data_IF_595408440734
#
_entry.id   IF_595408440734
#
_cell.length_a   1.000
_cell.length_b   1.000
_cell.length_c   1.000
_cell.angle_alpha   90.00
_cell.angle_beta   90.00
_cell.angle_gamma   90.00
#
_symmetry.space_group_name_H-M   'P 1'
#
loop_
_entity.id
_entity.type
_entity.pdbx_description
1 polymer ?
#
# COMPACT_ATOMS: atom_id res chain seq x y z
N UNK A 1 -3.61 14.67 17.88
CA UNK A 1 -4.01 14.12 16.52
C UNK A 1 -4.04 15.64 15.42
N UNK A 2 -3.31 15.61 14.41
CA UNK A 2 -3.07 17.02 14.14
C UNK A 2 -4.26 16.95 13.31
N UNK A 3 -5.18 17.85 13.53
CA UNK A 3 -6.38 18.40 12.52
C UNK A 3 -5.61 18.19 11.41
N UNK A 4 -6.70 17.78 10.57
CA UNK A 4 -6.61 17.71 8.54
C UNK A 4 -7.02 18.99 8.11
N UNK A 5 -6.18 20.09 8.19
CA UNK A 5 -7.37 21.09 7.33
C UNK A 5 -7.87 20.57 6.01
N UNK A 6 -9.20 21.04 6.16
CA UNK A 6 -9.60 21.04 4.84
C UNK A 6 -9.81 22.20 3.95
N UNK A 7 -9.75 22.05 2.88
CA UNK A 7 -9.87 23.51 1.71
C UNK A 7 -11.25 23.56 1.85
N UNK A 8 -11.94 24.23 2.10
CA UNK A 8 -13.68 24.98 1.40
C UNK A 8 -12.99 25.72 0.34
N UNK A 9 -13.22 25.27 -1.08
CA UNK A 9 -13.52 25.98 -2.14
C UNK A 9 -14.38 27.23 -2.04
N UNK A 10 -15.73 26.45 -1.80
CA UNK A 10 -17.18 26.80 -2.74
C UNK A 10 -17.82 26.53 -1.97
N UNK A 11 -19.68 26.96 -1.69
CA UNK A 11 -20.33 26.72 -0.56
C UNK A 11 -21.11 25.20 -1.15
N UNK A 12 -21.19 24.83 -0.01
CA UNK A 12 -21.32 23.03 0.54
C UNK A 12 -23.07 23.20 0.89
N UNK A 13 -23.58 24.09 1.33
CA UNK A 13 -24.93 24.03 1.94
C UNK A 13 -25.75 24.54 0.88
N UNK A 14 -26.92 23.67 0.61
CA UNK A 14 -27.77 23.80 -0.72
C UNK A 14 -29.08 25.02 -0.45
N UNK A 15 -29.14 25.17 0.86
CA UNK A 15 -30.21 26.21 1.52
C UNK A 15 -29.92 27.55 0.92
N UNK A 16 -28.37 27.70 1.37
CA UNK A 16 -27.86 28.90 1.11
C UNK A 16 -27.48 28.73 -1.21
N UNK A 17 -27.16 27.72 -1.46
CA UNK A 17 -27.06 27.78 -2.81
C UNK A 17 -28.55 28.63 -3.47
N UNK A 18 -29.90 27.72 -3.04
CA UNK A 18 -31.41 27.54 -3.67
C UNK A 18 -31.50 29.39 -3.06
N UNK A 19 -31.34 29.86 -2.06
CA UNK A 19 -30.79 31.52 -1.94
C UNK A 19 -30.48 32.31 -2.37
N UNK A 20 -29.35 32.06 -2.80
CA UNK A 20 -28.15 32.82 -3.89
C UNK A 20 -29.03 32.87 -5.13
N UNK A 21 -29.65 32.13 -5.74
CA UNK A 21 -30.01 31.88 -6.90
C UNK A 21 -31.38 32.46 -6.75
N UNK A 22 -32.22 32.38 -5.77
CA UNK A 22 -33.10 33.21 -5.34
C UNK A 22 -33.30 34.68 -5.73
N UNK A 23 -32.40 34.91 -4.79
CA UNK A 23 -31.49 36.51 -4.70
C UNK A 23 -31.66 37.08 -6.12
N UNK A 24 -30.36 36.15 -6.98
CA UNK A 24 -30.24 36.36 -8.30
C UNK A 24 -31.76 36.68 -9.01
N UNK A 25 -32.54 35.75 -8.91
CA UNK A 25 -33.75 36.09 -9.75
C UNK A 25 -34.78 37.41 -9.39
N UNK A 26 -34.79 37.34 -8.27
CA UNK A 26 -35.17 39.11 -7.65
C UNK A 26 -34.50 40.19 -8.31
N UNK A 27 -33.75 40.07 -8.89
CA UNK A 27 -32.84 41.34 -9.61
C UNK A 27 -33.37 41.59 -11.37
N UNK A 28 -34.32 39.96 -11.56
CA UNK A 28 -34.50 39.97 -13.31
C UNK A 28 -35.85 40.53 -12.98
N UNK A 29 -36.34 41.11 -13.84
CA UNK A 29 -37.79 41.56 -14.35
C UNK A 29 -38.60 40.42 -14.53
N UNK A 30 -38.28 39.71 -15.62
CA UNK A 30 -38.79 38.78 -16.33
C UNK A 30 -39.20 37.65 -15.95
N UNK A 31 -38.96 36.93 -14.34
CA UNK A 31 -39.24 35.98 -13.75
C UNK A 31 -40.08 36.20 -12.07
N UNK A 32 -41.52 35.95 -12.15
CA UNK A 32 -42.00 36.14 -11.16
C UNK A 32 -42.87 35.64 -10.36
N UNK A 33 -42.79 34.21 -10.95
CA UNK A 33 -42.89 32.81 -10.33
C UNK A 33 -42.50 32.14 -9.38
N UNK A 34 -41.20 32.03 -9.23
CA UNK A 34 -39.89 32.02 -8.80
C UNK A 34 -39.73 31.59 -6.78
N UNK A 35 -41.18 32.42 -6.05
CA UNK A 35 -41.52 32.10 -4.77
C UNK A 35 -42.48 30.89 -4.54
N UNK A 36 -43.07 30.52 -5.53
CA UNK A 36 -44.51 29.44 -5.01
C UNK A 36 -43.61 28.24 -4.83
N UNK A 37 -43.64 27.28 -4.01
CA UNK A 37 -43.54 25.98 -3.57
C UNK A 37 -43.43 24.85 -4.92
N UNK A 38 -44.97 25.05 -5.04
CA UNK A 38 -45.26 24.34 -6.62
C UNK A 38 -45.12 24.55 -7.75
N UNK A 39 -44.27 25.83 -8.13
CA UNK A 39 -44.43 26.51 -9.19
C UNK A 39 -42.92 25.48 -10.09
N UNK A 40 -43.40 25.46 -11.42
CA UNK A 40 -42.69 24.73 -12.44
C UNK A 40 -40.92 25.64 -11.93
N UNK A 41 -40.99 26.82 -12.17
CA UNK A 41 -39.74 27.73 -11.86
C UNK A 41 -39.04 26.88 -10.16
N UNK A 42 -39.90 26.96 -9.05
CA UNK A 42 -39.35 26.43 -7.78
C UNK A 42 -38.78 24.98 -8.13
N UNK A 43 -39.40 24.21 -8.81
CA UNK A 43 -38.78 22.53 -9.18
C UNK A 43 -37.17 22.82 -9.68
N UNK A 44 -37.18 24.27 -10.74
CA UNK A 44 -36.35 24.06 -11.47
C UNK A 44 -34.79 24.51 -10.89
N UNK A 45 -35.77 25.45 -9.94
CA UNK A 45 -34.31 25.68 -8.84
C UNK A 45 -33.54 24.89 -8.10
N UNK A 46 -34.74 23.64 -7.68
CA UNK A 46 -33.75 22.49 -6.64
C UNK A 46 -33.44 22.10 -7.09
N UNK A 47 -33.93 21.22 -8.54
CA UNK A 47 -32.49 20.93 -9.75
C UNK A 47 -31.38 21.46 -9.81
N UNK A 48 -31.73 22.58 -10.04
CA UNK A 48 -30.65 23.65 -10.73
C UNK A 48 -29.60 23.50 -9.50
N UNK A 49 -30.19 23.87 -8.04
CA UNK A 49 -29.55 24.38 -6.79
C UNK A 49 -28.95 22.58 -6.42
N UNK A 50 -29.29 21.25 -6.60
CA UNK A 50 -28.95 20.26 -6.50
C UNK A 50 -27.71 20.07 -7.38
N UNK A 51 -27.55 20.29 -8.63
CA UNK A 51 -26.64 20.20 -9.23
C UNK A 51 -25.69 20.74 -9.10
N UNK A 52 -25.63 21.83 -8.54
CA UNK A 52 -24.79 23.00 -7.99
C UNK A 52 -23.81 22.51 -7.13
N UNK A 53 -24.70 22.25 -6.07
CA UNK A 53 -24.48 20.90 -4.78
C UNK A 53 -23.28 20.35 -4.99
N UNK A 54 -23.92 19.34 -5.68
CA UNK A 54 -22.72 18.07 -6.31
C UNK A 54 -21.80 18.80 -6.78
N UNK A 55 -21.84 19.49 -7.40
CA UNK A 55 -20.96 20.51 -8.51
C UNK A 55 -19.51 20.87 -7.41
N UNK A 56 -20.21 21.48 -6.54
CA UNK A 56 -19.18 21.90 -5.56
C UNK A 56 -18.65 20.96 -4.56
N UNK A 57 -19.37 20.24 -4.19
CA UNK A 57 -18.79 18.59 -3.53
C UNK A 57 -17.60 18.16 -4.15
N UNK A 58 -17.68 18.11 -5.62
CA UNK A 58 -16.88 17.60 -6.42
C UNK A 58 -15.43 18.38 -6.72
N UNK A 59 -15.68 19.69 -6.37
CA UNK A 59 -14.87 20.84 -7.05
C UNK A 59 -13.90 20.39 -5.87
N UNK A 60 -14.55 20.20 -4.14
CA UNK A 60 -14.09 20.73 -2.70
C UNK A 60 -13.16 19.37 -2.54
N UNK A 61 -13.76 17.80 -3.28
CA UNK A 61 -13.22 16.89 -3.06
C UNK A 61 -12.01 16.65 -4.05
N UNK A 62 -11.92 17.35 -4.90
CA UNK A 62 -10.46 17.23 -5.85
C UNK A 62 -9.36 18.40 -5.79
N UNK A 63 -10.29 20.00 -4.88
CA UNK A 63 -9.17 20.90 -4.63
C UNK A 63 -8.68 20.20 -3.19
N UNK A 64 -8.86 19.10 -2.31
CA UNK A 64 -8.50 18.54 -0.99
C UNK A 64 -7.53 17.84 -1.90
N UNK A 65 -7.52 17.10 -2.66
CA UNK A 65 -7.18 15.57 -3.27
C UNK A 65 -5.74 16.13 -3.97
N UNK A 66 -5.66 17.75 -4.24
CA UNK A 66 -4.40 18.31 -4.18
C UNK A 66 -3.54 18.42 -3.66
N UNK A 67 -3.44 18.70 -2.56
CA UNK A 67 -2.70 19.01 -1.41
C UNK A 67 -2.08 17.28 -0.70
N UNK A 68 -0.57 17.45 -0.38
CA UNK A 68 -0.60 16.08 -0.06
C UNK A 68 -0.89 15.88 1.97
N UNK A 69 -1.50 17.20 2.23
CA UNK A 69 -1.94 17.69 3.92
C UNK A 69 -3.46 16.97 4.00
N UNK A 70 -3.92 17.49 2.56
CA UNK A 70 -5.54 17.70 3.10
C UNK A 70 -5.60 15.89 1.96
N UNK A 71 -5.40 15.26 1.30
CA UNK A 71 -5.58 14.46 0.40
C UNK A 71 -6.04 13.33 1.30
N UNK A 72 -6.92 12.14 1.21
CA UNK A 72 -7.68 11.27 1.83
C UNK A 72 -7.68 9.88 0.91
N UNK A 73 -7.67 10.00 -0.53
CA UNK A 73 -7.46 8.73 -1.04
C UNK A 73 -5.86 8.57 -1.13
N UNK A 74 -5.70 7.34 -0.89
CA UNK A 74 -4.28 6.70 -1.02
C UNK A 74 -3.61 6.56 -2.17
N UNK A 75 -4.00 6.89 -3.95
CA UNK A 75 -3.66 6.67 -4.68
C UNK A 75 -2.66 8.41 -5.15
N UNK A 76 -3.97 9.53 -4.52
CA UNK A 76 -3.61 10.73 -4.53
C UNK A 76 -2.51 10.96 -3.79
N UNK A 77 -2.18 10.69 -2.53
CA UNK A 77 -1.22 10.52 -1.46
C UNK A 77 -0.18 10.26 -2.19
N UNK A 78 -0.23 9.03 -2.64
CA UNK A 78 1.16 8.34 -3.58
C UNK A 78 2.07 9.20 -4.27
N UNK A 79 0.98 9.24 -5.45
CA UNK A 79 1.33 10.20 -6.22
C UNK A 79 1.99 11.72 -6.19
N UNK A 80 1.58 12.34 -5.23
CA UNK A 80 2.01 13.94 -4.74
C UNK A 80 3.55 13.37 -4.02
N UNK A 81 3.45 11.81 -3.24
CA UNK A 81 4.60 11.87 -2.43
C UNK A 81 5.57 11.04 -3.62
N UNK A 82 4.80 10.85 -4.51
CA UNK A 82 6.18 10.27 -5.89
C UNK A 82 7.01 11.79 -6.71
N UNK A 83 5.81 12.90 -6.71
CA UNK A 83 6.34 14.07 -7.28
C UNK A 83 7.97 14.57 -6.00
N UNK A 84 7.76 14.23 -4.91
CA UNK A 84 8.57 14.83 -3.49
C UNK A 84 9.79 13.73 -3.67
N UNK A 85 10.13 13.01 -4.75
CA UNK A 85 10.66 11.71 -4.72
C UNK A 85 11.06 10.30 -3.73
N UNK A 86 9.52 10.64 -3.08
CA UNK A 86 9.37 10.17 -1.73
C UNK A 86 8.92 8.81 -2.07
N UNK A 87 9.36 7.17 -2.19
CA UNK A 87 8.57 5.63 -2.53
C UNK A 87 7.46 5.31 -1.68
N UNK A 88 6.42 5.37 -1.12
CA UNK A 88 6.01 5.13 0.13
C UNK A 88 6.36 3.53 0.38
N UNK A 89 6.09 2.95 1.22
CA UNK A 89 6.39 1.72 1.76
C UNK A 89 5.25 1.15 1.72
N UNK A 90 5.46 -0.13 1.67
CA UNK A 90 4.43 -1.65 1.71
C UNK A 90 4.22 -1.79 3.05
N UNK A 91 3.12 -2.79 3.56
CA UNK A 91 2.73 -2.99 4.62
C UNK A 91 3.88 -4.01 4.71
N UNK A 92 4.26 -3.70 6.37
CA UNK A 92 5.25 -4.82 7.26
C UNK A 92 5.15 -5.65 7.86
N UNK A 93 5.34 -6.74 7.83
CA UNK A 93 5.09 -7.99 8.55
C UNK A 93 5.61 -7.34 10.33
N UNK A 94 5.39 -7.77 11.46
CA UNK A 94 6.13 -7.28 12.64
C UNK A 94 7.18 -8.71 12.45
N UNK A 95 8.34 -7.78 13.13
CA UNK A 95 9.51 -8.76 13.55
C UNK A 95 10.26 -8.70 15.31
N UNK A 96 10.31 -9.94 15.47
CA UNK A 96 11.19 -10.12 16.44
C UNK A 96 12.53 -11.19 16.48
N UNK A 97 12.88 -11.08 17.46
CA UNK A 97 14.22 -11.73 17.61
C UNK A 97 13.76 -12.62 18.67
N UNK A 98 13.78 -13.97 18.46
CA UNK A 98 13.40 -15.81 19.49
C UNK A 98 14.78 -16.31 19.83
N UNK A 99 15.36 -15.99 21.15
CA UNK A 99 15.97 -17.49 21.74
C UNK A 99 15.21 -18.39 21.67
N UNK A 100 16.31 -19.14 21.25
CA UNK A 100 15.94 -21.06 20.41
C UNK A 100 16.34 -21.76 21.18
N UNK A 101 16.08 -22.93 21.88
CA UNK A 101 17.19 -24.05 22.70
C UNK A 101 16.27 -25.33 22.35
N UNK A 102 17.01 -26.00 21.51
CA UNK A 102 16.58 -27.42 20.43
C UNK A 102 17.54 -28.33 21.34
N UNK A 103 16.53 -29.47 21.58
CA UNK A 103 16.95 -30.80 21.88
C UNK A 103 17.23 -32.08 21.44
N UNK A 104 17.63 -32.16 20.33
CA UNK A 104 17.60 -33.12 19.60
C UNK A 104 17.35 -34.97 20.10
N UNK A 105 16.45 -35.82 19.42
CA UNK A 105 16.15 -37.10 19.89
C UNK A 105 17.39 -37.90 19.96
N UNK A 106 18.25 -37.43 19.05
CA UNK A 106 19.90 -38.02 18.25
C UNK A 106 20.83 -36.78 18.67
N UNK A 107 21.87 -37.55 18.44
CA UNK A 107 23.17 -36.74 18.21
C UNK A 107 23.79 -35.99 16.95
N UNK A 108 22.82 -34.84 16.62
CA UNK A 108 23.05 -34.77 15.51
C UNK A 108 24.55 -33.81 15.65
N UNK A 109 25.82 -33.52 14.63
CA UNK A 109 26.23 -32.64 14.82
C UNK A 109 26.32 -31.15 14.98
N UNK A 110 25.55 -30.93 13.46
CA UNK A 110 25.07 -29.69 13.85
C UNK A 110 23.37 -29.11 13.87
N UNK A 111 22.67 -28.70 14.04
CA UNK A 111 21.46 -28.14 13.45
C UNK A 111 21.15 -26.50 12.62
N UNK A 112 20.43 -26.44 11.12
CA UNK A 112 20.06 -25.60 10.96
C UNK A 112 18.33 -25.00 10.54
N UNK A 113 18.44 -24.29 11.00
CA UNK A 113 16.63 -24.04 10.63
C UNK A 113 16.80 -22.97 9.25
N UNK A 114 16.06 -23.42 8.55
CA UNK A 114 15.97 -23.33 7.33
C UNK A 114 15.31 -21.88 7.57
N UNK A 115 15.79 -20.65 6.24
CA UNK A 115 14.61 -19.62 6.30
C UNK A 115 13.61 -19.97 5.73
N UNK A 116 12.29 -19.43 5.93
CA UNK A 116 11.10 -19.75 5.68
C UNK A 116 10.26 -20.49 6.87
N UNK A 117 11.26 -21.20 7.73
CA UNK A 117 10.79 -22.18 8.83
C UNK A 117 9.18 -21.42 9.23
N UNK A 118 8.33 -22.13 9.42
CA UNK A 118 7.03 -21.86 9.80
C UNK A 118 6.94 -21.61 11.39
N UNK A 119 6.37 -20.71 12.45
CA UNK A 119 6.10 -20.79 13.68
C UNK A 119 4.74 -20.17 13.69
N UNK A 120 3.63 -21.09 14.67
CA UNK A 120 2.37 -20.23 15.01
C UNK A 120 2.53 -19.82 16.84
N UNK A 121 2.03 -18.65 16.94
CA UNK A 121 1.15 -18.17 18.13
C UNK A 121 0.11 -18.05 18.30
N UNK A 122 -0.86 -17.63 19.64
CA UNK A 122 -2.24 -17.64 19.32
C UNK A 122 -1.84 -16.61 20.56
N UNK A 123 -2.67 -15.65 20.43
CA UNK A 123 -2.83 -14.60 21.51
C UNK A 123 -4.11 -13.72 21.16
N UNK A 124 -5.03 -13.60 22.35
CA UNK A 124 -6.31 -13.52 22.70
C UNK A 124 -7.66 -14.57 21.82
N UNK A 125 -6.64 -15.43 21.56
CA UNK A 125 -7.66 -16.68 20.44
C UNK A 125 -7.72 -16.20 19.35
N UNK A 126 -6.65 -15.42 18.63
CA UNK A 126 -6.00 -14.84 17.37
C UNK A 126 -4.86 -15.54 17.25
N UNK A 127 -4.57 -16.54 15.82
CA UNK A 127 -3.73 -17.50 15.44
C UNK A 127 -2.77 -16.06 14.50
N UNK A 128 -1.80 -16.32 14.72
CA UNK A 128 -0.74 -15.54 14.38
C UNK A 128 0.72 -16.49 13.55
N UNK A 129 0.87 -16.39 12.23
CA UNK A 129 1.92 -17.03 11.36
C UNK A 129 3.16 -16.02 11.39
N UNK A 130 4.88 -16.35 11.74
CA UNK A 130 5.46 -16.35 12.45
C UNK A 130 6.84 -17.16 11.02
N UNK A 131 7.48 -16.69 10.23
CA UNK A 131 8.50 -17.36 9.20
C UNK A 131 9.86 -16.92 9.36
N UNK A 132 11.18 -17.50 9.82
CA UNK A 132 12.33 -16.90 10.37
C UNK A 132 12.55 -16.38 8.39
N UNK A 133 13.53 -15.52 8.58
CA UNK A 133 13.57 -14.55 7.72
C UNK A 133 14.76 -14.98 6.96
N UNK A 134 16.29 -15.70 7.57
CA UNK A 134 17.12 -16.55 7.26
C UNK A 134 17.65 -17.70 7.30
N UNK A 135 18.39 -18.27 6.88
CA UNK A 135 18.57 -19.58 7.16
C UNK A 135 19.77 -19.70 8.65
N UNK A 136 19.56 -20.06 10.13
CA UNK A 136 20.45 -19.79 10.90
C UNK A 136 20.98 -20.59 11.65
N UNK A 137 22.22 -21.16 11.55
CA UNK A 137 22.69 -22.64 12.29
C UNK A 137 22.99 -22.22 13.68
N UNK A 138 22.46 -23.09 14.38
CA UNK A 138 22.66 -23.26 15.98
C UNK A 138 23.40 -23.42 16.77
N UNK A 139 24.28 -22.81 17.78
CA UNK A 139 25.55 -23.38 18.22
C UNK A 139 25.50 -24.99 19.74
N UNK A 140 26.27 -25.67 19.03
CA UNK A 140 26.13 -26.85 20.32
C UNK A 140 26.87 -26.51 21.58
N UNK A 141 25.57 -27.08 22.49
CA UNK A 141 26.15 -26.48 24.08
C UNK A 141 26.55 -28.10 24.64
N UNK A 142 27.49 -28.00 25.83
CA UNK A 142 28.01 -28.73 26.35
C UNK A 142 26.54 -30.16 26.80
N UNK A 143 25.73 -29.63 26.90
CA UNK A 143 24.60 -30.43 27.51
C UNK A 143 23.87 -31.17 26.22
N UNK A 144 24.47 -31.34 25.14
CA UNK A 144 24.06 -31.68 24.06
C UNK A 144 22.55 -30.94 23.27
N UNK A 145 22.25 -29.84 24.38
CA UNK A 145 21.40 -28.79 23.57
C UNK A 145 22.00 -28.10 22.63
N UNK A 146 21.32 -27.00 21.56
CA UNK A 146 21.51 -26.03 20.53
C UNK A 146 20.23 -25.36 20.59
N UNK A 147 22.01 -24.05 20.68
CA UNK A 147 20.90 -22.58 21.11
C UNK A 147 21.31 -21.71 20.16
N UNK A 148 20.63 -20.57 19.79
CA UNK A 148 20.82 -19.92 18.92
C UNK A 148 19.30 -18.76 19.04
N UNK A 149 19.50 -17.28 18.11
CA UNK A 149 18.53 -16.49 17.79
C UNK A 149 17.99 -16.66 16.69
N UNK A 150 16.49 -16.71 16.76
CA UNK A 150 16.03 -16.53 15.17
C UNK A 150 15.38 -15.40 14.59
N UNK A 151 15.51 -14.73 13.87
CA UNK A 151 15.16 -13.43 13.68
C UNK A 151 13.42 -13.99 12.73
N UNK A 152 12.64 -13.80 13.32
CA UNK A 152 11.09 -14.10 12.76
C UNK A 152 10.36 -13.07 12.16
N UNK A 153 9.78 -13.02 11.22
CA UNK A 153 8.71 -12.18 10.58
C UNK A 153 7.34 -12.67 11.00
N UNK A 154 6.27 -11.62 11.17
CA UNK A 154 4.90 -12.04 10.56
C UNK A 154 4.63 -12.18 9.33
N UNK A 155 3.87 -13.48 8.59
CA UNK A 155 2.81 -13.70 7.66
C UNK A 155 3.95 -14.79 7.18
N UNK A 156 2.84 -14.80 6.11
CA UNK A 156 2.99 -16.71 5.29
C UNK A 156 4.35 -16.02 3.84
N UNK A 157 4.95 -16.62 3.70
CA UNK A 157 5.73 -17.14 2.36
C UNK A 157 4.89 -16.96 1.65
N UNK A 158 5.18 -16.45 0.17
CA UNK A 158 4.77 -16.25 -1.21
C UNK A 158 5.22 -16.53 -1.97
N UNK A 159 5.08 -17.04 -2.93
CA UNK A 159 6.21 -17.47 -3.92
C UNK A 159 5.32 -16.92 -5.51
N UNK A 160 5.62 -15.84 -6.27
CA UNK A 160 5.06 -16.12 -7.43
C UNK A 160 6.29 -16.36 -8.54
N UNK A 161 5.77 -16.92 -9.48
CA UNK A 161 6.37 -17.76 -11.05
C UNK A 161 5.99 -16.67 -12.01
N UNK A 162 7.20 -16.02 -12.44
CA UNK A 162 6.58 -15.82 -14.19
C UNK A 162 7.76 -15.88 -15.23
N UNK A 163 7.10 -15.98 -16.29
CA UNK A 163 7.96 -16.62 -17.86
C UNK A 163 8.18 -15.15 -18.59
N UNK A 164 9.59 -15.06 -18.67
CA UNK A 164 9.70 -13.94 -19.27
C UNK A 164 9.29 -14.11 -20.85
N UNK A 165 8.79 -13.31 -21.17
CA UNK A 165 8.15 -12.93 -22.54
C UNK A 165 8.58 -11.73 -23.25
N UNK A 166 9.82 -12.09 -24.09
CA UNK A 166 9.65 -10.88 -25.01
C UNK A 166 9.12 -9.54 -25.48
N UNK A 167 8.10 -9.85 -25.65
CA UNK A 167 7.01 -9.91 -26.58
C UNK A 167 6.70 -8.35 -25.77
N UNK A 168 6.64 -8.35 -24.73
CA UNK A 168 5.65 -7.89 -23.43
C UNK A 168 6.79 -6.78 -22.87
N UNK A 169 6.75 -5.73 -22.71
CA UNK A 169 7.69 -5.31 -21.51
C UNK A 169 7.74 -5.77 -20.04
N UNK A 170 9.27 -5.19 -19.86
CA UNK A 170 9.86 -6.40 -18.61
C UNK A 170 8.99 -5.81 -16.89
N UNK A 171 7.80 -6.02 -17.28
CA UNK A 171 7.16 -5.43 -16.08
C UNK A 171 6.36 -6.58 -15.50
N UNK A 172 6.56 -6.91 -14.24
CA UNK A 172 5.84 -8.08 -13.44
C UNK A 172 5.16 -7.46 -12.59
N UNK A 173 3.54 -7.69 -12.29
CA UNK A 173 2.76 -7.51 -11.20
C UNK A 173 2.44 -8.39 -10.24
N UNK A 174 2.76 -8.05 -9.38
CA UNK A 174 2.48 -9.08 -7.73
C UNK A 174 0.57 -9.14 -7.68
N UNK A 175 0.11 -9.79 -7.48
CA UNK A 175 -1.41 -10.26 -7.46
C UNK A 175 -1.38 -9.74 -6.17
N UNK A 176 -1.08 -10.20 -5.06
CA UNK A 176 -0.96 -9.20 -3.47
C UNK A 176 -0.84 -7.89 -3.19
N UNK A 177 -2.13 -7.05 -2.74
CA UNK A 177 -1.95 -5.89 -2.32
C UNK A 177 -1.08 -5.50 -1.21
N UNK A 178 -1.09 -6.73 -0.17
CA UNK A 178 -0.27 -6.94 0.93
C UNK A 178 0.95 -7.49 1.15
N UNK A 179 1.73 -7.05 0.04
CA UNK A 179 2.70 -7.99 -0.37
C UNK A 179 3.81 -6.98 0.78
N UNK A 180 4.82 -7.47 1.65
CA UNK A 180 5.73 -6.99 2.49
C UNK A 180 6.80 -6.83 1.26
N UNK A 181 7.47 -5.51 0.88
CA UNK A 181 8.15 -5.45 -0.17
C UNK A 181 9.28 -5.14 0.41
N UNK A 182 9.79 -4.77 1.94
CA UNK A 182 11.14 -5.22 2.35
C UNK A 182 11.71 -6.21 2.33
N UNK A 183 10.38 -7.41 2.28
CA UNK A 183 11.19 -8.79 2.26
C UNK A 183 11.68 -9.46 1.42
N UNK A 184 11.90 -9.06 0.34
CA UNK A 184 11.18 -9.19 -1.00
C UNK A 184 12.96 -10.14 -1.79
N UNK A 185 12.70 -11.23 -2.55
CA UNK A 185 13.76 -11.75 -3.23
C UNK A 185 13.29 -12.20 -4.24
N UNK A 186 14.30 -11.64 -4.86
CA UNK A 186 13.93 -11.62 -6.60
C UNK A 186 14.86 -12.60 -7.14
N UNK A 187 14.75 -14.08 -7.87
CA UNK A 187 15.70 -15.03 -7.97
C UNK A 187 15.17 -15.11 -9.84
N UNK A 188 16.77 -15.31 -10.68
CA UNK A 188 16.46 -15.37 -12.13
C UNK A 188 16.69 -16.73 -12.77
N UNK A 189 15.93 -17.32 -13.30
CA UNK A 189 16.71 -19.07 -13.45
C UNK A 189 16.73 -18.67 -15.36
N UNK A 190 18.12 -18.71 -15.62
CA UNK A 190 18.31 -18.22 -17.04
C UNK A 190 17.39 -19.29 -18.35
N UNK A 191 17.28 -20.93 -18.24
CA UNK A 191 16.46 -21.28 -18.90
C UNK A 191 15.88 -22.81 -18.54
N UNK A 192 14.64 -23.51 -18.80
CA UNK A 192 14.08 -24.51 -18.07
C UNK A 192 14.80 -25.54 -17.62
N UNK A 193 16.09 -25.67 -18.56
CA UNK A 193 17.25 -27.27 -18.41
C UNK A 193 18.65 -26.65 -17.10
N UNK A 194 18.44 -24.98 -17.08
CA UNK A 194 19.56 -24.88 -16.35
C UNK A 194 18.97 -24.33 -14.94
N UNK A 195 19.25 -24.85 -13.87
CA UNK A 195 18.30 -24.90 -12.46
C UNK A 195 19.17 -24.16 -11.63
N UNK A 196 20.09 -23.46 -12.14
CA UNK A 196 20.83 -22.24 -11.52
C UNK A 196 19.93 -21.13 -11.56
N UNK A 197 19.78 -20.41 -10.51
CA UNK A 197 19.20 -19.49 -10.34
C UNK A 197 20.45 -17.82 -9.59
N UNK A 198 20.10 -16.81 -10.22
CA UNK A 198 20.86 -15.50 -9.67
C UNK A 198 20.03 -14.75 -9.14
N UNK A 199 19.96 -14.50 -7.51
CA UNK A 199 19.35 -13.28 -6.99
C UNK A 199 19.86 -11.93 -7.54
N UNK A 200 18.65 -11.47 -7.51
CA UNK A 200 19.34 -10.08 -8.30
C UNK A 200 18.47 -9.24 -6.65
N UNK A 201 19.19 -7.79 -6.44
CA UNK A 201 19.18 -6.91 -5.50
C UNK A 201 18.14 -5.70 -6.00
N UNK A 202 17.55 -5.21 -5.07
CA UNK A 202 17.33 -3.82 -4.85
C UNK A 202 17.99 -2.63 -5.58
N UNK A 203 17.66 -1.60 -6.58
CA UNK A 203 18.27 -0.87 -7.31
C UNK A 203 18.04 -0.02 -6.10
N UNK A 204 19.45 0.73 -5.56
CA UNK A 204 19.91 1.57 -4.58
C UNK A 204 20.17 2.60 -4.92
N UNK A 205 20.89 2.76 -6.16
CA UNK A 205 21.64 3.99 -6.69
C UNK A 205 21.94 3.78 -8.09
N UNK A 206 21.40 4.65 -9.11
CA UNK A 206 21.25 4.24 -10.35
C UNK A 206 22.64 4.74 -11.07
N UNK A 207 23.60 5.33 -10.38
CA UNK A 207 25.29 6.08 -11.30
C UNK A 207 25.83 4.34 -11.04
N UNK A 208 25.55 3.30 -9.84
CA UNK A 208 26.10 2.59 -9.78
C UNK A 208 25.89 1.09 -11.49
N UNK A 209 24.71 1.07 -12.17
CA UNK A 209 24.41 0.33 -12.68
C UNK A 209 24.90 0.14 -13.84
N UNK A 210 25.30 -1.12 -14.44
CA UNK A 210 26.37 -1.38 -15.63
C UNK A 210 25.36 -2.45 -16.23
N UNK A 211 25.81 -2.84 -17.36
CA UNK A 211 25.14 -4.07 -18.35
C UNK A 211 25.32 -5.53 -17.79
N UNK A 212 26.20 -5.57 -16.78
CA UNK A 212 26.43 -6.97 -15.89
C UNK A 212 25.62 -6.75 -14.87
N UNK A 213 25.03 -6.05 -14.14
CA UNK A 213 24.36 -5.48 -12.67
C UNK A 213 23.16 -6.50 -12.90
N UNK A 214 22.86 -7.37 -11.47
CA UNK A 214 21.99 -8.13 -11.30
C UNK A 214 20.92 -7.63 -10.54
N UNK A 215 20.18 -6.62 -11.04
CA UNK A 215 19.24 -5.52 -10.07
C UNK A 215 17.64 -5.39 -10.61
N UNK A 216 16.86 -4.94 -9.85
CA UNK A 216 15.45 -5.15 -9.79
C UNK A 216 14.67 -3.94 -9.57
N UNK A 217 14.02 -3.18 -9.99
CA UNK A 217 13.33 -1.91 -9.79
C UNK A 217 12.06 -2.38 -9.21
N UNK A 218 11.59 -1.71 -7.84
CA UNK A 218 10.62 -1.53 -7.54
C UNK A 218 9.66 -0.65 -7.51
N UNK A 219 8.04 -0.60 -8.31
CA UNK A 219 7.07 0.22 -8.62
C UNK A 219 5.57 0.05 -7.94
N UNK A 220 5.04 1.12 -6.75
CA UNK A 220 4.28 1.09 -6.58
C UNK A 220 3.15 1.99 -7.57
#
# INVERSE_FOLDING_TARGET
>A
MPTTSTLAVSELDFDTIKSSLQTYLKGQTEFSDYDFESSTLSILLNVLSYNTYHNSFYLNMIANEMFLDSAQLRNSVVSRAKMLNYTPRSARGATAAVDTIVTPGDSPTSITVAANTQFTSTVNGISYIYVTSQSTSLISQPNGTFTGTLNIVEGTPLQHRFTVNTTNPVRYILPNENTDTTSFTVRIQESTSNTSVITYSLLSDLSSVNSISTIYYLQE
#
